data_IF_706219555776
#
_entry.id   IF_706219555776
#
_cell.length_a   1.000
_cell.length_b   1.000
_cell.length_c   1.000
_cell.angle_alpha   90.00
_cell.angle_beta   90.00
_cell.angle_gamma   90.00
#
_symmetry.space_group_name_H-M   'P 1'
#
loop_
_entity.id
_entity.type
_entity.pdbx_description
1 polymer ?
#
# COMPACT_ATOMS: atom_id res chain seq x y z
N UNK A 1 -21.16 11.91 -28.00
CA UNK A 1 -21.04 12.76 -26.88
C UNK A 1 -19.62 13.11 -26.44
N UNK A 2 -18.97 13.56 -25.39
CA UNK A 2 -17.73 14.16 -24.90
C UNK A 2 -17.37 13.08 -23.96
N UNK A 3 -16.34 13.20 -23.31
CA UNK A 3 -15.72 11.58 -22.56
C UNK A 3 -16.33 11.58 -21.03
N UNK A 4 -17.36 12.33 -20.69
CA UNK A 4 -17.84 12.50 -19.36
C UNK A 4 -16.56 12.87 -18.36
N UNK A 5 -17.04 12.76 -17.20
CA UNK A 5 -16.38 13.30 -16.04
C UNK A 5 -15.67 11.89 -15.13
N UNK A 6 -14.45 11.75 -14.59
CA UNK A 6 -14.37 10.79 -13.09
C UNK A 6 -13.87 11.63 -12.32
N UNK A 7 -14.57 11.51 -11.23
CA UNK A 7 -14.44 11.53 -9.99
C UNK A 7 -14.30 10.81 -9.01
N UNK A 8 -13.58 11.05 -7.66
CA UNK A 8 -13.09 10.10 -6.72
C UNK A 8 -13.87 10.81 -5.07
N UNK A 9 -14.69 9.71 -4.34
CA UNK A 9 -15.46 10.00 -3.24
C UNK A 9 -14.33 8.98 -1.92
N UNK A 10 -13.36 9.71 -1.53
CA UNK A 10 -12.68 9.08 -0.06
C UNK A 10 -14.01 8.53 0.52
N UNK A 11 -13.71 7.74 1.52
CA UNK A 11 -14.31 7.48 2.91
C UNK A 11 -14.18 6.49 3.84
N UNK A 12 -14.11 6.31 4.90
CA UNK A 12 -13.61 5.81 6.31
C UNK A 12 -12.02 6.83 6.45
N UNK A 13 -10.53 5.94 6.67
CA UNK A 13 -10.01 6.46 6.82
C UNK A 13 -9.18 7.05 6.30
N UNK A 14 -10.02 7.21 4.41
CA UNK A 14 -9.69 7.83 3.60
C UNK A 14 -9.46 9.13 3.44
N UNK A 15 -8.35 10.04 3.29
CA UNK A 15 -8.07 11.80 3.25
C UNK A 15 -8.26 12.31 2.21
N UNK A 16 -9.38 12.64 1.62
CA UNK A 16 -9.62 13.42 0.71
C UNK A 16 -8.41 14.31 0.21
N UNK A 17 -7.48 15.04 0.91
CA UNK A 17 -6.63 15.99 0.66
C UNK A 17 -5.41 14.79 0.04
N UNK A 18 -5.43 13.43 0.20
CA UNK A 18 -4.26 12.57 -0.45
C UNK A 18 -5.05 11.67 -1.55
N UNK A 19 -5.80 11.81 -2.13
CA UNK A 19 -6.45 11.27 -3.18
C UNK A 19 -6.79 12.46 -4.43
N UNK A 20 -5.91 11.85 -5.71
CA UNK A 20 -6.44 12.60 -6.75
C UNK A 20 -6.50 11.66 -7.64
N UNK A 21 -7.45 12.93 -8.73
CA UNK A 21 -8.00 11.86 -9.92
C UNK A 21 -7.00 12.84 -11.67
N UNK A 22 -6.23 12.16 -11.96
CA UNK A 22 -5.56 12.17 -12.97
C UNK A 22 -5.99 11.52 -14.38
N UNK A 23 -5.36 12.04 -15.72
CA UNK A 23 -5.74 11.42 -16.98
C UNK A 23 -4.58 10.54 -17.25
N UNK A 24 -4.57 9.38 -17.66
CA UNK A 24 -3.53 8.80 -17.55
C UNK A 24 -2.71 9.31 -19.60
N UNK A 25 -1.15 8.89 -18.89
CA UNK A 25 -0.15 9.14 -19.77
C UNK A 25 0.93 8.42 -19.99
N UNK A 26 1.47 8.39 -21.35
CA UNK A 26 2.23 7.40 -21.60
C UNK A 26 3.24 7.39 -20.19
N UNK A 27 3.77 5.97 -19.67
CA UNK A 27 4.94 5.93 -18.75
C UNK A 27 4.73 6.56 -17.51
N UNK A 28 3.42 7.00 -16.63
CA UNK A 28 2.63 6.75 -15.92
C UNK A 28 2.90 5.87 -14.50
N UNK A 29 2.33 6.16 -13.48
CA UNK A 29 2.36 4.82 -12.57
C UNK A 29 1.06 3.56 -12.84
N UNK A 30 0.94 3.48 -13.59
CA UNK A 30 -0.82 2.95 -14.11
C UNK A 30 -0.08 1.99 -15.31
N UNK A 31 0.63 1.83 -14.97
CA UNK A 31 1.40 0.33 -17.07
C UNK A 31 0.00 -0.11 -17.26
N UNK A 32 -1.13 -0.69 -16.18
CA UNK A 32 -1.83 -1.30 -16.75
C UNK A 32 -3.11 -1.18 -17.54
N UNK A 33 -3.08 0.38 -17.46
CA UNK A 33 -3.98 0.78 -18.11
C UNK A 33 -3.80 0.85 -20.24
N UNK A 34 -4.68 0.58 -20.90
CA UNK A 34 -4.31 1.05 -22.30
C UNK A 34 -3.37 2.05 -22.37
N UNK A 35 -2.45 2.07 -23.72
CA UNK A 35 -1.49 2.84 -24.37
C UNK A 35 -2.75 3.99 -24.48
N UNK A 36 -2.75 5.48 -24.31
CA UNK A 36 -3.53 6.83 -24.43
C UNK A 36 -3.47 7.02 -25.98
N UNK A 37 -2.77 6.35 -26.66
CA UNK A 37 -3.40 6.51 -28.23
C UNK A 37 -4.21 5.82 -28.96
N UNK A 38 -4.44 4.99 -27.70
CA UNK A 38 -6.33 4.31 -28.24
C UNK A 38 -7.71 4.57 -27.76
N UNK A 39 -7.51 5.95 -26.97
CA UNK A 39 -8.74 6.83 -26.80
C UNK A 39 -9.19 7.21 -27.63
N UNK A 40 -10.29 7.61 -27.93
CA UNK A 40 -10.87 8.42 -29.22
C UNK A 40 -11.36 9.37 -28.43
N UNK A 41 -10.99 10.45 -28.94
CA UNK A 41 -11.26 11.97 -28.37
C UNK A 41 -12.84 12.17 -28.72
N UNK A 42 -13.64 11.74 -29.66
CA UNK A 42 -14.92 11.96 -30.44
C UNK A 42 -15.29 11.06 -30.69
N UNK A 43 -16.01 9.80 -29.62
CA UNK A 43 -16.14 8.63 -30.39
C UNK A 43 -17.67 8.69 -30.40
N UNK A 44 -18.41 8.26 -31.20
CA UNK A 44 -19.78 8.22 -32.12
C UNK A 44 -20.31 7.30 -31.97
N UNK A 45 -21.46 6.71 -30.94
CA UNK A 45 -22.00 5.67 -30.70
C UNK A 45 -22.89 5.51 -31.89
N UNK A 46 -23.33 4.27 -32.31
CA UNK A 46 -24.33 3.86 -32.98
C UNK A 46 -25.38 3.05 -31.75
N UNK A 47 -26.86 3.67 -32.19
CA UNK A 47 -27.62 2.83 -31.22
C UNK A 47 -27.49 1.77 -30.50
N UNK A 48 -27.29 1.60 -29.26
CA UNK A 48 -26.92 -0.02 -28.66
C UNK A 48 -25.79 -0.41 -28.10
N UNK A 49 -24.50 0.71 -28.41
CA UNK A 49 -23.58 0.54 -28.56
C UNK A 49 -23.25 1.42 -27.12
N UNK A 50 -22.09 0.58 -26.65
CA UNK A 50 -21.01 1.59 -25.75
C UNK A 50 -19.86 2.05 -25.73
N UNK A 51 -19.01 2.32 -24.80
CA UNK A 51 -17.96 2.71 -24.68
C UNK A 51 -17.44 2.13 -23.04
N UNK A 52 -16.15 2.27 -22.96
CA UNK A 52 -15.16 1.81 -21.73
C UNK A 52 -14.33 3.36 -21.36
N UNK A 53 -14.51 3.31 -20.05
CA UNK A 53 -13.37 4.24 -19.54
C UNK A 53 -13.07 3.70 -18.60
N UNK A 54 -11.37 3.21 -18.44
CA UNK A 54 -10.93 1.93 -17.33
C UNK A 54 -10.14 3.11 -16.48
N UNK A 55 -10.12 2.88 -15.17
CA UNK A 55 -9.10 3.43 -14.68
C UNK A 55 -7.98 2.30 -13.68
N UNK A 56 -7.16 3.05 -12.70
CA UNK A 56 -6.35 2.05 -11.80
C UNK A 56 -6.02 2.70 -10.59
N UNK A 57 -5.66 2.32 -9.89
CA UNK A 57 -5.53 2.94 -8.09
C UNK A 57 -3.78 2.78 -7.91
N UNK A 58 -3.40 3.68 -7.46
CA UNK A 58 -1.55 3.47 -7.48
C UNK A 58 -1.86 4.40 -6.26
N UNK A 59 -1.76 3.33 -5.05
CA UNK A 59 -1.49 3.38 -3.59
C UNK A 59 -0.28 4.79 -3.37
N UNK A 60 -0.47 5.47 -2.49
CA UNK A 60 1.02 6.40 -2.52
C UNK A 60 1.58 6.58 -0.48
N UNK A 61 0.70 5.87 0.07
CA UNK A 61 0.46 5.39 1.63
C UNK A 61 -0.59 4.31 2.54
N UNK A 62 0.16 3.70 2.79
CA UNK A 62 -0.89 2.66 3.41
C UNK A 62 -2.26 3.68 4.49
N UNK A 63 -2.76 2.48 4.97
CA UNK A 63 -3.92 3.27 5.60
C UNK A 63 -3.46 3.39 6.97
N UNK A 64 -3.87 4.23 7.80
CA UNK A 64 -3.11 4.31 9.18
C UNK A 64 -3.84 2.94 10.11
N UNK A 65 -3.10 3.24 11.03
CA UNK A 65 -2.92 1.40 11.79
C UNK A 65 -4.36 2.19 13.50
N UNK A 66 -5.13 1.65 13.21
CA UNK A 66 -6.10 1.61 14.70
C UNK A 66 -5.21 1.11 15.68
N UNK A 67 -5.36 1.71 16.83
CA UNK A 67 -4.50 1.04 18.01
C UNK A 67 -3.40 2.04 18.82
N UNK A 68 -2.49 2.49 17.44
CA UNK A 68 -1.38 2.97 18.10
C UNK A 68 -1.67 4.11 19.34
N UNK A 69 -2.15 4.08 20.52
CA UNK A 69 -2.28 5.24 21.29
C UNK A 69 -1.12 4.81 22.21
N UNK A 70 0.26 5.37 21.87
CA UNK A 70 1.13 6.03 22.96
C UNK A 70 0.85 7.09 23.24
N UNK A 71 0.15 7.67 23.91
CA UNK A 71 -0.25 8.79 24.88
C UNK A 71 0.07 10.32 24.24
N UNK A 72 -1.31 11.06 24.12
CA UNK A 72 -1.82 11.77 24.33
C UNK A 72 -1.88 11.86 25.79
N UNK A 73 -0.69 12.64 26.35
CA UNK A 73 -0.64 12.67 28.00
C UNK A 73 0.08 14.39 27.79
N UNK A 74 -0.44 15.66 28.29
CA UNK A 74 -0.83 16.86 27.83
C UNK A 74 0.64 17.41 28.34
N UNK A 75 0.80 18.84 27.63
CA UNK A 75 1.44 20.26 28.46
C UNK A 75 3.27 19.81 29.05
N UNK A 76 3.89 20.16 28.26
CA UNK A 76 5.14 20.69 28.80
C UNK A 76 6.35 20.41 28.45
N UNK A 77 7.46 20.25 28.23
CA UNK A 77 9.10 20.13 28.56
C UNK A 77 9.93 19.88 27.02
N UNK A 78 10.69 21.13 27.56
CA UNK A 78 11.65 21.09 27.19
C UNK A 78 12.76 20.34 26.32
N UNK A 79 13.34 20.51 25.56
CA UNK A 79 14.87 19.57 24.62
C UNK A 79 15.01 19.20 25.86
N UNK A 80 15.62 18.07 25.29
CA UNK A 80 16.32 16.62 25.80
C UNK A 80 18.03 16.98 25.46
N UNK A 81 18.92 18.29 25.41
CA UNK A 81 19.85 18.17 25.17
C UNK A 81 21.36 17.60 25.95
N UNK A 82 22.14 16.78 25.51
CA UNK A 82 23.27 16.75 25.63
C UNK A 82 23.88 16.21 26.89
N UNK A 83 24.48 14.83 27.36
CA UNK A 83 25.89 14.23 27.70
C UNK A 83 25.96 15.21 29.23
N UNK A 84 25.64 14.23 30.13
CA UNK A 84 27.33 14.93 31.14
C UNK A 84 26.68 14.03 32.90
N UNK A 85 27.78 12.47 32.95
CA UNK A 85 27.69 11.63 34.13
C UNK A 85 29.11 11.29 33.73
N UNK A 86 29.92 11.25 34.62
CA UNK A 86 31.38 11.62 34.82
C UNK A 86 31.21 10.32 36.35
N UNK A 87 31.91 9.59 36.75
CA UNK A 87 32.44 8.54 37.91
C UNK A 87 31.98 9.01 39.20
N UNK A 88 31.23 7.59 40.11
CA UNK A 88 32.37 6.69 40.40
C UNK A 88 31.75 5.19 41.21
N UNK A 89 31.29 4.12 40.77
CA UNK A 89 31.53 3.14 41.78
C UNK A 89 31.21 1.54 41.30
N UNK A 90 32.24 1.04 41.07
CA UNK A 90 32.44 -0.44 41.27
C UNK A 90 31.30 -1.67 41.56
N UNK A 91 31.54 -3.03 41.22
CA UNK A 91 32.22 -3.84 40.33
C UNK A 91 31.46 -4.74 39.51
N UNK A 92 31.88 -5.13 38.14
CA UNK A 92 31.70 -6.19 36.88
C UNK A 92 31.47 -7.65 37.53
N UNK A 93 30.72 -8.70 37.48
CA UNK A 93 31.74 -9.50 36.18
C UNK A 93 30.80 -9.82 34.79
N UNK A 94 31.22 -10.03 33.83
CA UNK A 94 30.96 -10.49 32.55
C UNK A 94 29.99 -11.58 32.18
N UNK A 95 30.01 -11.74 30.93
CA UNK A 95 30.87 -13.03 30.15
C UNK A 95 31.40 -12.15 28.71
N UNK A 96 32.20 -12.35 28.64
CA UNK A 96 32.75 -12.40 26.94
C UNK A 96 32.89 -13.59 26.42
N UNK A 97 32.50 -13.56 24.53
CA UNK A 97 33.15 -14.69 23.79
C UNK A 97 34.11 -13.35 23.29
N UNK A 98 35.64 -13.31 23.21
CA UNK A 98 36.51 -13.50 22.09
C UNK A 98 36.17 -14.70 21.44
N UNK A 99 36.33 -14.78 19.94
CA UNK A 99 36.59 -15.61 19.16
C UNK A 99 38.28 -15.64 19.16
N UNK A 100 38.55 -17.73 19.25
CA UNK A 100 40.21 -17.76 18.59
C UNK A 100 39.75 -19.04 17.78
N UNK A 101 40.58 -18.79 16.53
CA UNK A 101 40.72 -19.82 15.53
C UNK A 101 41.99 -20.72 15.90
N UNK A 102 41.80 -22.22 16.04
CA UNK A 102 43.03 -23.01 15.52
C UNK A 102 42.35 -24.20 15.33
N UNK A 103 42.77 -24.41 13.98
CA UNK A 103 42.78 -25.94 13.19
C UNK A 103 43.20 -27.19 13.62
N UNK A 104 42.37 -28.68 13.57
CA UNK A 104 43.45 -29.51 13.05
C UNK A 104 42.41 -30.39 12.70
N UNK A 105 42.17 -30.96 11.44
CA UNK A 105 42.33 -32.45 11.30
C UNK A 105 40.90 -33.38 11.89
N UNK A 106 39.83 -34.11 11.40
CA UNK A 106 38.97 -35.15 11.27
C UNK A 106 38.14 -35.59 10.17
N UNK A 107 38.46 -36.31 9.28
CA UNK A 107 37.23 -36.73 8.44
C UNK A 107 36.30 -37.45 8.81
N UNK A 108 35.21 -37.86 9.18
CA UNK A 108 34.39 -39.17 8.51
C UNK A 108 32.74 -38.59 8.21
N UNK A 109 32.24 -39.03 7.53
CA UNK A 109 30.84 -39.12 6.64
C UNK A 109 30.10 -39.73 8.21
N UNK A 110 28.96 -39.49 8.48
CA UNK A 110 27.50 -40.36 7.92
C UNK A 110 26.44 -39.10 7.56
N UNK A 111 25.43 -40.15 6.63
CA UNK A 111 24.03 -39.43 6.23
C UNK A 111 23.59 -40.46 8.06
N UNK A 112 22.27 -39.82 8.12
CA UNK A 112 21.28 -40.51 9.19
C UNK A 112 19.89 -39.77 8.65
N UNK A 113 19.38 -40.05 7.87
CA UNK A 113 17.57 -40.04 8.08
C UNK A 113 17.50 -40.23 9.53
N UNK A 114 16.61 -39.21 9.67
CA UNK A 114 15.70 -39.81 11.61
C UNK A 114 14.71 -39.05 10.87
N UNK A 115 13.53 -39.58 10.77
CA UNK A 115 12.00 -39.39 11.08
C UNK A 115 11.72 -39.19 12.40
N UNK A 116 11.30 -38.09 12.75
CA UNK A 116 10.82 -37.44 13.76
C UNK A 116 9.96 -36.17 13.80
N UNK A 117 8.51 -36.96 13.65
CA UNK A 117 7.39 -36.18 13.77
C UNK A 117 7.05 -35.50 15.43
N UNK A 118 7.46 -33.54 15.20
CA UNK A 118 6.57 -33.23 16.12
C UNK A 118 7.36 -31.66 16.70
N UNK A 119 7.15 -31.20 15.81
CA UNK A 119 7.60 -30.08 16.47
C UNK A 119 6.60 -28.56 15.07
N UNK A 120 5.35 -28.92 15.14
CA UNK A 120 5.13 -27.85 14.28
C UNK A 120 5.23 -26.32 14.92
N UNK A 121 6.24 -25.48 14.43
CA UNK A 121 6.49 -24.21 14.52
C UNK A 121 5.15 -23.69 14.03
N UNK A 122 3.99 -23.30 15.16
CA UNK A 122 2.93 -22.46 14.25
C UNK A 122 3.67 -21.06 14.33
N UNK A 123 3.28 -20.59 13.44
CA UNK A 123 4.01 -19.02 12.89
C UNK A 123 3.19 -18.44 14.20
N UNK A 124 4.27 -17.98 15.02
CA UNK A 124 3.72 -16.85 15.95
C UNK A 124 3.91 -15.13 15.41
N UNK A 125 2.53 -15.42 14.82
CA UNK A 125 2.56 -14.00 14.77
C UNK A 125 2.97 -12.89 15.76
N UNK A 126 3.73 -12.45 15.29
CA UNK A 126 4.26 -11.26 16.27
C UNK A 126 2.90 -9.98 15.78
N UNK A 127 1.95 -9.50 16.71
CA UNK A 127 0.96 -8.48 16.16
C UNK A 127 2.19 -7.37 16.47
N UNK A 128 2.61 -7.14 15.59
CA UNK A 128 3.15 -5.39 14.90
C UNK A 128 1.64 -4.96 15.11
N UNK A 129 1.75 -4.43 16.01
CA UNK A 129 0.81 -2.78 16.16
C UNK A 129 -0.51 -2.66 15.10
N UNK A 130 -1.56 -2.97 15.81
CA UNK A 130 -3.17 -2.22 15.16
C UNK A 130 -3.74 -2.98 13.54
N UNK A 131 -4.68 -3.14 14.09
CA UNK A 131 -5.53 -3.46 12.52
C UNK A 131 -5.56 -2.00 11.74
N UNK A 132 -5.42 -2.16 10.68
CA UNK A 132 -5.13 -0.93 9.61
C UNK A 132 -7.17 -0.12 9.81
N UNK A 133 -7.05 0.98 9.69
CA UNK A 133 -8.04 1.32 9.63
C UNK A 133 -9.06 1.34 8.35
N UNK A 134 -10.20 0.71 7.89
CA UNK A 134 -10.69 0.49 6.60
C UNK A 134 -10.97 2.31 6.86
N UNK A 135 -10.42 2.10 4.95
CA UNK A 135 -10.40 3.23 4.57
C UNK A 135 -10.54 2.30 2.61
N UNK A 136 -11.53 3.43 1.72
CA UNK A 136 -11.58 3.03 0.64
C UNK A 136 -11.81 4.22 -0.46
N UNK A 137 -12.19 4.20 -1.49
CA UNK A 137 -12.29 5.16 -2.25
C UNK A 137 -13.34 4.89 -3.69
N UNK A 138 -14.64 5.74 -3.70
CA UNK A 138 -15.92 5.05 -4.96
C UNK A 138 -14.81 5.89 -5.75
N UNK A 139 -14.83 5.26 -7.27
CA UNK A 139 -14.44 6.20 -8.39
C UNK A 139 -16.46 6.11 -9.36
N UNK A 140 -16.34 7.63 -9.66
CA UNK A 140 -17.72 7.52 -10.25
C UNK A 140 -17.10 7.70 -11.48
N UNK A 141 -17.78 8.02 -12.63
CA UNK A 141 -17.82 8.27 -13.70
C UNK A 141 -19.29 8.58 -14.35
N UNK A 142 -19.58 10.10 -15.20
CA UNK A 142 -20.59 10.53 -15.40
C UNK A 142 -20.63 10.68 -16.81
N UNK A 143 -21.29 10.15 -17.61
CA UNK A 143 -20.95 10.64 -18.99
C UNK A 143 -21.76 12.24 -19.30
N UNK A 144 -21.72 12.11 -20.54
CA UNK A 144 -22.50 13.79 -20.70
C UNK A 144 -24.22 13.43 -20.47
N UNK A 145 -24.98 14.56 -20.43
CA UNK A 145 -26.26 14.45 -20.07
C UNK A 145 -27.04 13.47 -20.97
N UNK A 146 -27.93 12.63 -19.95
CA UNK A 146 -28.79 11.64 -20.48
C UNK A 146 -28.42 10.16 -20.28
N UNK A 147 -27.11 10.15 -19.93
CA UNK A 147 -27.07 8.25 -19.11
C UNK A 147 -26.75 8.52 -17.64
N UNK A 148 -27.09 7.44 -17.06
CA UNK A 148 -26.49 7.22 -15.81
C UNK A 148 -25.33 7.16 -15.44
N UNK A 149 -25.04 7.91 -13.96
CA UNK A 149 -23.14 7.20 -13.68
C UNK A 149 -23.65 6.33 -13.30
N UNK A 150 -22.23 6.05 -13.07
CA UNK A 150 -21.78 4.30 -12.59
C UNK A 150 -20.40 4.67 -11.64
N UNK A 151 -20.65 3.29 -10.77
CA UNK A 151 -19.65 3.63 -9.79
C UNK A 151 -18.70 2.75 -9.13
N UNK A 152 -17.34 2.42 -9.24
CA UNK A 152 -16.57 1.34 -8.08
C UNK A 152 -16.15 1.36 -7.15
N UNK A 153 -15.67 0.61 -6.35
CA UNK A 153 -15.38 0.83 -4.97
C UNK A 153 -13.75 0.31 -4.61
N UNK A 154 -12.82 0.98 -4.49
CA UNK A 154 -11.74 0.48 -4.61
C UNK A 154 -10.99 0.31 -2.59
N UNK A 155 -11.44 -0.92 -2.56
CA UNK A 155 -11.03 -0.94 -0.81
C UNK A 155 -9.61 -0.90 -0.59
N UNK A 156 -9.46 -0.50 0.67
CA UNK A 156 -7.81 -0.15 1.46
C UNK A 156 -6.93 0.76 0.63
N UNK A 157 -7.83 1.99 0.42
CA UNK A 157 -7.61 3.05 -0.30
C UNK A 157 -7.60 4.10 0.41
N UNK A 158 -6.46 4.58 1.33
CA UNK A 158 -6.27 5.60 2.26
C UNK A 158 -5.34 7.04 1.34
N UNK A 159 -4.80 6.59 0.31
CA UNK A 159 -4.22 7.74 0.14
C UNK A 159 -3.40 7.27 -1.31
N UNK A 160 -3.46 8.03 -2.35
CA UNK A 160 -2.88 7.83 -3.85
C UNK A 160 -3.70 8.50 -5.07
N UNK A 161 -3.64 7.96 -6.14
CA UNK A 161 -3.98 8.72 -7.37
C UNK A 161 -4.48 7.84 -8.07
N UNK A 162 -5.91 7.90 -8.52
CA UNK A 162 -7.04 7.28 -9.26
C UNK A 162 -6.37 7.90 -10.69
N UNK A 163 -5.57 6.80 -11.57
CA UNK A 163 -5.25 7.29 -13.09
C UNK A 163 -6.51 6.31 -13.88
N UNK A 164 -7.00 7.29 -15.40
CA UNK A 164 -8.48 6.63 -16.06
C UNK A 164 -7.88 7.37 -17.38
N UNK A 165 -8.32 6.81 -18.18
CA UNK A 165 -8.09 6.75 -19.58
C UNK A 165 -9.27 7.59 -19.97
N UNK A 166 -9.15 8.07 -20.92
CA UNK A 166 -10.38 8.78 -21.77
C UNK A 166 -11.66 7.30 -22.39
N UNK A 167 -12.19 8.17 -23.44
CA UNK A 167 -13.30 6.77 -24.11
C UNK A 167 -12.74 5.92 -24.66
N UNK A 168 -12.60 4.83 -24.60
CA UNK A 168 -12.15 3.32 -25.67
C UNK A 168 -13.44 2.87 -26.25
N UNK A 169 -13.01 2.83 -27.30
CA UNK A 169 -14.46 1.59 -28.04
C UNK A 169 -14.60 0.65 -27.12
N UNK A 170 -16.01 0.00 -27.23
CA UNK A 170 -15.91 -0.88 -26.11
C UNK A 170 -15.79 -2.47 -26.74
N UNK A 171 -14.77 -3.25 -25.88
CA UNK A 171 -14.58 -4.28 -26.20
C UNK A 171 -15.46 -5.26 -26.91
N UNK A 172 -15.54 -5.87 -27.98
CA UNK A 172 -16.63 -6.88 -28.41
C UNK A 172 -16.23 -8.43 -27.87
N UNK A 173 -17.41 -8.27 -26.94
CA UNK A 173 -17.85 -9.76 -26.48
C UNK A 173 -17.48 -11.01 -26.31
#
# INVERSE_FOLDING_TARGET
GGPGTVTSFPQGAAETARVSVVQHTPGDAAPGLPDPSTESPALVLTPGSGYEVRFAWVPSDSCPTTGGSGGSGGTGGTGGGGSGGTETGQPSPGPSPSKEQGAAGGTATNSGSGTDTGSAASPQLVREDGAKADGSVVVSHTPEPGSPTVSATVPDACAGTVYHTGVLAAATP
#
